data_IF_223464659686
#
_entry.id   IF_223464659686
#
_cell.length_a   1.000
_cell.length_b   1.000
_cell.length_c   1.000
_cell.angle_alpha   90.00
_cell.angle_beta   90.00
_cell.angle_gamma   90.00
#
_symmetry.space_group_name_H-M   'P 1'
#
loop_
_entity.id
_entity.type
_entity.pdbx_description
1 polymer ?
#
# COMPACT_ATOMS: atom_id res chain seq x y z
N UNK A 1 10.42 5.29 -20.51
CA UNK A 1 10.59 5.70 -19.12
C UNK A 1 9.18 4.68 -18.26
N UNK A 2 9.76 4.28 -17.53
CA UNK A 2 8.54 3.20 -16.62
C UNK A 2 7.94 4.47 -16.08
N UNK A 3 6.31 4.29 -16.48
CA UNK A 3 4.87 4.65 -16.47
C UNK A 3 4.85 3.72 -14.71
N UNK A 4 5.00 5.00 -13.42
CA UNK A 4 4.31 4.65 -12.43
C UNK A 4 2.74 5.22 -11.99
N UNK A 5 1.89 3.49 -12.10
CA UNK A 5 0.94 3.70 -11.11
C UNK A 5 0.12 3.81 -10.50
N UNK A 6 0.95 3.71 -9.77
CA UNK A 6 0.81 3.85 -8.03
C UNK A 6 1.88 4.03 -7.53
N UNK A 7 1.32 4.93 -6.29
CA UNK A 7 2.13 5.46 -5.06
C UNK A 7 1.28 4.97 -3.92
N UNK A 8 2.44 4.10 -3.28
CA UNK A 8 2.48 3.20 -1.80
C UNK A 8 3.15 3.68 -1.02
N UNK A 9 2.25 4.29 -0.07
CA UNK A 9 2.58 4.78 1.73
C UNK A 9 2.78 3.61 2.39
N UNK A 10 3.64 3.69 3.37
CA UNK A 10 3.58 2.39 4.53
C UNK A 10 4.19 3.33 5.43
N UNK A 11 3.89 3.74 6.72
CA UNK A 11 4.65 4.08 7.88
C UNK A 11 5.67 5.04 7.19
N UNK A 12 5.00 6.16 6.93
CA UNK A 12 5.96 7.48 6.53
C UNK A 12 6.43 7.17 5.42
N UNK A 13 6.67 6.39 4.74
CA UNK A 13 7.85 5.71 3.66
C UNK A 13 6.84 5.52 2.54
N UNK A 14 7.27 6.16 1.32
CA UNK A 14 6.15 6.09 -0.03
C UNK A 14 7.56 5.26 -1.01
N UNK A 15 6.84 4.52 -1.82
CA UNK A 15 7.47 3.85 -2.83
C UNK A 15 6.38 4.32 -3.72
N UNK A 16 7.07 4.56 -5.33
CA UNK A 16 6.50 4.08 -6.64
C UNK A 16 6.38 3.14 -7.37
N UNK A 17 5.09 2.49 -8.07
CA UNK A 17 4.84 1.00 -8.44
C UNK A 17 4.56 1.32 -9.82
N UNK A 18 4.99 0.50 -10.52
CA UNK A 18 4.42 0.21 -12.12
C UNK A 18 3.60 -0.40 -12.14
N UNK A 19 2.43 -1.12 -11.13
CA UNK A 19 1.37 -1.68 -10.94
C UNK A 19 0.93 -2.66 -10.15
N UNK A 20 -0.28 -2.67 -10.45
CA UNK A 20 -0.68 -3.12 -8.51
C UNK A 20 -0.18 -5.06 -7.94
N UNK A 21 0.36 -5.61 -9.13
CA UNK A 21 1.44 -6.68 -8.76
C UNK A 21 2.54 -6.02 -8.31
N UNK A 22 3.47 -5.39 -8.54
CA UNK A 22 4.15 -4.76 -7.83
C UNK A 22 4.14 -4.16 -6.47
N UNK A 23 3.37 -3.50 -6.00
CA UNK A 23 2.15 -3.26 -4.72
C UNK A 23 2.15 -4.38 -3.86
N UNK A 24 1.56 -5.18 -4.36
CA UNK A 24 0.87 -6.88 -3.46
C UNK A 24 2.83 -7.35 -3.32
N UNK A 25 2.87 -7.72 -3.99
CA UNK A 25 5.16 -8.13 -3.85
C UNK A 25 5.61 -7.41 -2.50
N UNK A 26 5.32 -5.92 -2.66
CA UNK A 26 6.03 -5.34 -1.70
C UNK A 26 5.09 -5.27 -0.32
N UNK A 27 3.56 -4.98 -0.47
CA UNK A 27 3.04 -5.20 0.85
C UNK A 27 3.09 -6.79 1.64
N UNK A 28 3.21 -7.86 0.87
CA UNK A 28 4.35 -9.18 1.17
C UNK A 28 5.08 -8.76 2.19
N UNK A 29 5.82 -8.04 1.82
CA UNK A 29 7.80 -8.04 2.44
C UNK A 29 7.33 -7.25 4.08
N UNK A 30 6.65 -6.25 4.05
CA UNK A 30 6.45 -5.44 5.38
C UNK A 30 6.21 -6.02 5.97
N UNK A 31 7.08 -6.12 7.68
CA UNK A 31 6.77 -6.73 8.85
C UNK A 31 5.19 -6.03 9.38
N UNK A 32 4.77 -7.09 9.22
CA UNK A 32 2.95 -6.73 10.12
C UNK A 32 3.01 -6.47 11.49
N UNK A 33 4.30 -7.28 12.21
CA UNK A 33 4.47 -6.68 13.89
C UNK A 33 4.36 -4.79 14.00
N UNK A 34 5.32 -4.19 12.84
CA UNK A 34 5.38 -2.96 13.06
C UNK A 34 3.62 -2.18 12.96
N UNK A 35 3.03 -2.61 12.10
CA UNK A 35 1.48 -2.05 11.99
C UNK A 35 0.87 -1.90 13.39
N UNK A 36 1.06 -2.50 14.20
CA UNK A 36 0.14 -2.26 15.65
C UNK A 36 1.30 -2.06 16.74
N UNK A 37 2.67 -1.46 16.19
CA UNK A 37 3.47 -0.85 16.94
C UNK A 37 3.63 0.72 16.97
N UNK A 38 3.30 0.94 15.42
CA UNK A 38 3.62 2.37 14.86
C UNK A 38 2.06 3.65 14.60
N UNK A 39 0.96 3.02 15.12
CA UNK A 39 -0.08 4.09 14.44
C UNK A 39 -0.63 3.33 13.33
N UNK A 40 -1.58 2.42 12.99
CA UNK A 40 -1.36 1.90 11.38
C UNK A 40 -2.39 3.03 10.58
N UNK A 41 -2.63 4.30 10.99
CA UNK A 41 -3.31 5.51 10.33
C UNK A 41 -2.21 5.73 8.93
N UNK A 42 -1.26 5.89 8.63
CA UNK A 42 -0.22 6.18 7.71
C UNK A 42 -0.16 5.09 6.50
N UNK A 43 -1.07 4.11 6.73
CA UNK A 43 -0.77 3.36 5.21
C UNK A 43 -1.95 3.37 4.23
N UNK A 44 -1.48 3.50 3.16
CA UNK A 44 -2.56 3.88 1.53
C UNK A 44 -1.81 4.02 0.26
N UNK A 45 -2.58 3.38 -0.04
CA UNK A 45 -1.95 3.92 -1.77
C UNK A 45 -2.89 4.53 -2.84
N UNK A 46 -1.77 5.34 -3.52
CA UNK A 46 -2.36 6.54 -4.47
C UNK A 46 -2.50 6.02 -5.61
N UNK A 47 -3.21 5.86 -6.52
CA UNK A 47 -4.07 5.73 -7.73
C UNK A 47 -3.03 7.31 -8.47
N UNK A 48 -2.22 6.86 -9.67
CA UNK A 48 -1.75 8.60 -9.79
C UNK A 48 -2.06 8.61 -11.00
N UNK A 49 -3.01 8.00 -11.83
CA UNK A 49 -4.08 8.48 -13.07
C UNK A 49 -5.33 9.19 -12.72
N UNK A 50 -6.13 8.55 -11.61
CA UNK A 50 -7.05 9.07 -10.99
C UNK A 50 -7.30 9.58 -9.92
N UNK A 51 -6.02 9.61 -9.12
CA UNK A 51 -5.47 10.25 -7.67
C UNK A 51 -6.48 9.99 -6.68
N UNK A 52 -7.07 8.98 -6.88
CA UNK A 52 -7.98 7.92 -5.70
C UNK A 52 -6.93 7.71 -4.37
N UNK A 53 -6.86 7.81 -3.43
CA UNK A 53 -6.16 6.78 -2.40
C UNK A 53 -7.45 5.94 -1.56
N UNK A 54 -6.30 4.97 -1.29
CA UNK A 54 -7.50 3.53 -1.15
C UNK A 54 -6.49 2.85 0.50
N UNK A 55 -7.32 3.02 1.22
CA UNK A 55 -6.81 2.73 2.37
C UNK A 55 -6.19 1.36 2.99
N UNK A 56 -4.73 1.13 3.19
CA UNK A 56 -4.27 -0.14 3.62
C UNK A 56 -5.01 -0.64 5.04
N UNK A 57 -5.11 -1.91 5.52
CA UNK A 57 -5.45 -2.36 6.52
C UNK A 57 -4.90 -3.55 6.51
N UNK A 58 -4.27 -3.75 8.53
CA UNK A 58 -3.88 -5.23 8.25
C UNK A 58 -5.23 -6.22 8.89
N UNK A 59 -5.26 -7.28 8.18
CA UNK A 59 -6.13 -7.82 8.14
C UNK A 59 -5.54 -9.69 8.17
N UNK A 60 -5.99 -10.58 9.00
CA UNK A 60 -5.08 -12.06 9.10
C UNK A 60 -4.06 -11.94 9.13
N UNK A 61 -3.15 -10.92 9.55
CA UNK A 61 -1.42 -11.14 9.60
C UNK A 61 -1.04 -10.87 7.91
N UNK A 62 -1.92 -9.80 6.96
CA UNK A 62 -1.71 -9.54 5.91
C UNK A 62 -2.18 -8.25 5.70
N UNK A 63 -1.65 -7.27 4.94
CA UNK A 63 -2.01 -5.64 4.27
C UNK A 63 -3.03 -5.95 3.09
N UNK A 64 -4.32 -5.41 3.31
CA UNK A 64 -5.24 -5.07 2.43
C UNK A 64 -5.41 -4.07 2.18
N UNK A 65 -5.74 -4.04 0.60
CA UNK A 65 -6.01 -2.30 -0.18
C UNK A 65 -7.93 -1.95 0.20
N UNK A 66 -8.09 -1.78 1.06
CA UNK A 66 -9.66 -1.44 0.61
C UNK A 66 -10.07 -0.18 -0.49
N UNK A 67 -11.01 -1.09 -1.19
CA UNK A 67 -11.86 -0.32 -1.99
C UNK A 67 -11.32 -0.93 -3.13
N UNK A 68 -9.96 -1.66 -3.60
CA UNK A 68 -9.53 -2.47 -4.58
C UNK A 68 -9.77 -3.91 -4.58
N UNK A 69 -9.53 -4.52 -3.51
CA UNK A 69 -9.45 -5.68 -3.67
C UNK A 69 -11.19 -6.46 -3.34
N UNK A 70 -11.97 -6.87 -4.65
CA UNK A 70 -13.27 -7.63 -4.34
C UNK A 70 -13.03 -9.24 -3.97
#
# INVERSE_FOLDING_TARGET
>A
MEEFAYKLVMFGFSALCEDLEEVKRRLSLYPTERYQLENGDECFLIDLSTRDSYPIVLQEGRFVIQGLES
#
